data_IF_510200544932
#
_entry.id   IF_510200544932
#
_cell.length_a   1.000
_cell.length_b   1.000
_cell.length_c   1.000
_cell.angle_alpha   90.00
_cell.angle_beta   90.00
_cell.angle_gamma   90.00
#
_symmetry.space_group_name_H-M   'P 1'
#
loop_
_entity.id
_entity.type
_entity.pdbx_description
1 polymer ?
#
# COMPACT_ATOMS: atom_id res chain seq x y z
N UNK A 1 30.19 6.08 28.90
CA UNK A 1 30.56 6.58 30.08
C UNK A 1 29.46 6.38 31.32
N UNK A 2 29.84 6.36 32.41
CA UNK A 2 29.30 5.76 33.45
C UNK A 2 29.03 6.91 34.51
N UNK A 3 28.43 7.62 34.81
CA UNK A 3 27.56 8.38 35.31
C UNK A 3 28.31 8.37 37.52
N UNK A 4 28.67 9.62 38.09
CA UNK A 4 29.29 8.84 39.64
C UNK A 4 28.67 7.99 39.96
N UNK A 5 27.11 7.89 39.64
CA UNK A 5 25.99 7.01 40.49
C UNK A 5 26.44 5.42 39.92
N UNK A 6 27.10 5.25 39.10
CA UNK A 6 27.23 4.21 38.48
C UNK A 6 26.18 3.53 37.48
N UNK A 7 25.38 4.10 37.52
CA UNK A 7 24.25 4.02 36.49
C UNK A 7 24.22 4.17 34.73
N UNK A 8 24.48 2.82 34.09
CA UNK A 8 24.88 3.26 32.70
C UNK A 8 23.37 4.24 32.41
N UNK A 9 22.98 5.08 31.45
CA UNK A 9 22.14 5.95 30.53
C UNK A 9 21.67 5.02 29.65
N UNK A 10 21.15 4.09 29.88
CA UNK A 10 20.23 2.73 29.07
C UNK A 10 19.11 3.87 28.50
N UNK A 11 19.66 4.79 27.28
CA UNK A 11 18.31 5.90 26.45
C UNK A 11 17.03 4.25 26.61
N UNK A 12 16.48 4.73 27.13
CA UNK A 12 15.21 3.79 27.21
C UNK A 12 14.28 3.62 26.17
N UNK A 13 14.20 2.95 25.51
CA UNK A 13 12.73 2.68 25.06
C UNK A 13 11.73 3.98 24.88
N UNK A 14 11.07 3.96 23.34
CA UNK A 14 10.14 5.37 23.60
C UNK A 14 9.26 4.68 24.68
N UNK A 15 8.47 5.42 25.28
CA UNK A 15 7.24 5.77 26.14
C UNK A 15 6.14 4.32 25.56
N UNK A 16 5.56 4.40 23.95
CA UNK A 16 4.69 3.62 23.30
C UNK A 16 5.40 2.02 23.44
N UNK A 17 6.63 1.73 23.64
CA UNK A 17 7.42 0.75 23.54
C UNK A 17 7.88 0.16 21.93
N UNK A 18 7.90 1.24 21.10
CA UNK A 18 7.92 1.22 19.68
C UNK A 18 9.02 2.05 19.05
N UNK A 19 10.22 1.59 18.16
CA UNK A 19 11.55 2.33 18.12
C UNK A 19 10.96 2.58 16.92
N UNK A 20 11.26 4.61 16.76
CA UNK A 20 11.10 4.98 15.69
C UNK A 20 12.78 4.80 14.82
N UNK A 21 12.34 5.69 13.25
CA UNK A 21 13.48 5.20 12.31
C UNK A 21 13.93 7.01 11.96
N UNK A 22 14.98 6.99 12.10
CA UNK A 22 15.45 8.15 11.56
C UNK A 22 15.77 8.69 10.49
N UNK A 23 15.12 10.15 9.91
CA UNK A 23 14.94 10.50 9.02
C UNK A 23 16.72 10.98 8.12
N UNK A 24 16.88 10.48 7.06
CA UNK A 24 17.61 10.46 6.41
C UNK A 24 17.83 12.07 5.22
N UNK A 25 16.94 13.02 5.69
CA UNK A 25 17.05 14.18 5.33
C UNK A 25 14.94 14.36 4.87
N UNK A 26 14.98 13.48 3.72
CA UNK A 26 13.60 13.20 2.70
C UNK A 26 13.36 11.55 2.80
N UNK A 27 13.50 11.13 3.88
CA UNK A 27 13.27 9.83 3.90
C UNK A 27 11.65 9.35 4.97
N UNK A 28 11.32 9.65 5.18
CA UNK A 28 9.78 9.82 6.10
C UNK A 28 9.24 9.17 5.38
N UNK A 29 9.03 8.68 3.73
CA UNK A 29 7.82 7.75 3.04
C UNK A 29 8.68 6.67 3.04
N UNK A 30 10.19 6.39 2.99
CA UNK A 30 10.69 4.59 3.45
C UNK A 30 10.62 4.58 4.65
N UNK A 31 10.98 5.76 5.83
CA UNK A 31 10.50 5.37 7.06
C UNK A 31 8.81 4.50 7.82
N UNK A 32 7.90 5.11 6.93
CA UNK A 32 6.88 5.11 7.24
C UNK A 32 6.25 3.79 6.82
N UNK A 33 6.82 3.22 5.15
CA UNK A 33 6.88 2.10 4.68
C UNK A 33 7.50 0.76 5.73
N UNK A 34 8.74 1.18 5.95
CA UNK A 34 9.48 0.04 7.19
C UNK A 34 8.52 -0.41 8.06
N UNK A 35 8.54 1.01 8.82
CA UNK A 35 7.08 1.05 9.86
C UNK A 35 6.00 0.22 9.57
N UNK A 36 5.11 0.33 8.57
CA UNK A 36 3.95 -0.67 8.09
C UNK A 36 4.48 -2.13 7.95
N UNK A 37 5.47 -2.22 7.10
CA UNK A 37 5.84 -3.71 6.80
C UNK A 37 6.88 -4.44 7.88
N UNK A 38 7.28 -3.72 9.30
CA UNK A 38 7.88 -4.14 10.03
C UNK A 38 6.23 -4.84 11.00
N UNK A 39 5.50 -3.91 11.20
CA UNK A 39 4.40 -4.35 11.65
C UNK A 39 3.27 -5.23 11.24
N UNK A 40 3.46 -5.91 10.16
CA UNK A 40 2.83 -7.05 9.11
C UNK A 40 3.55 -8.39 9.53
N UNK A 41 3.46 -9.30 10.78
CA UNK A 41 3.62 -10.31 11.36
C UNK A 41 3.74 -11.24 10.38
N UNK A 42 3.45 -11.49 9.19
CA UNK A 42 3.44 -12.85 7.77
C UNK A 42 4.76 -11.92 7.18
N UNK A 43 4.84 -11.35 6.82
CA UNK A 43 6.14 -10.30 5.87
C UNK A 43 7.79 -10.54 7.29
N UNK A 44 7.15 -9.92 8.26
CA UNK A 44 8.56 -10.09 9.20
C UNK A 44 8.90 -11.08 9.12
N UNK A 45 7.94 -12.34 9.73
CA UNK A 45 8.43 -13.89 9.36
C UNK A 45 9.54 -14.00 8.38
N UNK A 46 8.55 -13.69 7.14
CA UNK A 46 9.13 -13.70 5.94
C UNK A 46 10.69 -13.06 5.53
N UNK A 47 10.98 -12.40 6.08
CA UNK A 47 12.06 -11.57 5.94
C UNK A 47 13.28 -12.16 7.25
N UNK A 48 12.58 -12.68 8.45
CA UNK A 48 13.43 -13.85 9.45
C UNK A 48 13.72 -15.37 8.83
N UNK A 49 13.36 -15.25 8.03
CA UNK A 49 13.52 -16.68 7.11
C UNK A 49 14.51 -16.76 6.59
N UNK A 50 15.06 -15.68 5.98
CA UNK A 50 15.93 -15.43 4.88
C UNK A 50 16.93 -15.84 5.49
N UNK A 51 17.87 -16.68 4.91
CA UNK A 51 19.24 -17.17 5.27
C UNK A 51 20.51 -16.64 4.29
N UNK A 52 20.92 -15.32 4.63
CA UNK A 52 22.12 -14.68 4.32
C UNK A 52 23.48 -16.33 3.63
N UNK A 53 23.92 -16.16 2.60
CA UNK A 53 24.94 -16.05 2.10
C UNK A 53 26.03 -15.86 1.21
N UNK A 54 27.14 -15.43 1.51
CA UNK A 54 28.07 -14.54 0.50
C UNK A 54 28.11 -15.20 -0.43
N UNK A 55 28.31 -16.27 -0.98
CA UNK A 55 28.65 -17.30 -2.22
C UNK A 55 27.26 -17.07 -3.12
N UNK A 56 26.22 -16.65 -2.70
CA UNK A 56 25.27 -16.36 -3.24
C UNK A 56 24.77 -15.09 -3.82
N UNK A 57 24.56 -14.21 -2.55
CA UNK A 57 24.16 -12.80 -2.58
C UNK A 57 24.79 -12.12 -2.77
N UNK A 58 26.45 -12.20 -2.66
CA UNK A 58 27.35 -11.65 -2.46
C UNK A 58 27.88 -10.42 -1.32
N UNK A 59 28.26 -9.23 -1.16
CA UNK A 59 28.72 -8.58 0.25
C UNK A 59 27.78 -8.45 0.98
N UNK A 60 27.46 -8.58 2.17
CA UNK A 60 26.74 -8.67 3.16
C UNK A 60 25.79 -7.19 3.33
N UNK A 61 26.73 -6.14 2.98
CA UNK A 61 26.60 -4.75 3.23
C UNK A 61 25.57 -4.40 1.59
N UNK A 62 25.34 -5.24 0.50
CA UNK A 62 24.86 -4.75 -0.49
C UNK A 62 23.44 -5.80 -0.32
N UNK A 63 22.87 -6.79 0.19
CA UNK A 63 22.08 -7.77 0.78
C UNK A 63 20.67 -7.04 1.38
N UNK A 64 20.07 -6.64 0.48
CA UNK A 64 19.00 -6.06 0.70
C UNK A 64 17.86 -6.90 1.78
N UNK A 65 17.72 -8.14 1.21
CA UNK A 65 17.12 -8.83 2.77
C UNK A 65 17.58 -9.07 4.01
N UNK A 66 19.39 -9.22 3.65
CA UNK A 66 20.10 -9.32 4.92
C UNK A 66 19.81 -7.57 6.26
N UNK A 67 20.15 -6.19 5.66
CA UNK A 67 20.01 -5.50 5.92
C UNK A 67 18.50 -4.83 6.62
N UNK A 68 17.53 -5.57 5.62
CA UNK A 68 15.94 -5.26 6.29
C UNK A 68 15.98 -6.56 7.37
N UNK A 69 16.58 -7.44 7.77
CA UNK A 69 16.12 -8.24 8.65
C UNK A 69 17.18 -7.70 9.76
N UNK A 70 18.72 -7.44 10.04
CA UNK A 70 19.00 -6.72 10.90
C UNK A 70 18.01 -5.35 11.34
N UNK A 71 17.88 -4.91 9.97
CA UNK A 71 17.06 -3.45 10.68
C UNK A 71 15.52 -3.61 11.69
N UNK A 72 14.94 -4.80 11.37
CA UNK A 72 13.76 -5.56 11.99
C UNK A 72 14.32 -5.77 13.21
N UNK A 73 15.29 -6.35 13.45
CA UNK A 73 15.93 -7.07 14.66
C UNK A 73 15.74 -5.66 15.72
N UNK A 74 16.70 -4.78 15.14
CA UNK A 74 16.75 -3.50 16.09
C UNK A 74 15.31 -2.81 16.45
N UNK A 75 14.09 -2.78 15.30
CA UNK A 75 13.06 -2.40 15.41
C UNK A 75 12.25 -3.14 16.74
N UNK A 76 12.78 -4.55 16.51
CA UNK A 76 12.06 -5.78 17.68
C UNK A 76 12.58 -5.46 18.87
N UNK A 77 14.05 -5.84 19.05
CA UNK A 77 15.43 -6.16 20.06
C UNK A 77 15.61 -5.08 20.82
N UNK A 78 15.59 -3.46 19.92
CA UNK A 78 16.66 -2.55 20.21
C UNK A 78 16.13 -1.64 21.35
N UNK A 79 16.86 -0.89 22.66
CA UNK A 79 16.84 -0.36 23.72
C UNK A 79 16.65 1.28 23.40
N UNK A 80 17.47 1.55 21.92
CA UNK A 80 17.43 2.78 21.64
C UNK A 80 15.96 3.54 21.41
N UNK A 81 15.34 4.84 21.44
CA UNK A 81 14.40 5.17 21.10
C UNK A 81 13.90 5.13 19.34
N UNK A 82 15.16 5.34 18.73
CA UNK A 82 14.84 5.49 17.27
C UNK A 82 16.29 4.64 16.49
N UNK A 83 16.40 4.16 15.62
CA UNK A 83 17.61 3.61 14.87
C UNK A 83 18.10 4.02 13.17
N UNK A 84 18.42 4.19 12.73
CA UNK A 84 19.29 4.40 11.55
C UNK A 84 19.04 3.24 10.31
N UNK A 85 18.20 4.06 8.99
CA UNK A 85 17.53 3.31 8.34
C UNK A 85 18.98 3.28 6.95
N UNK A 86 20.22 3.70 7.58
CA UNK A 86 21.15 3.94 6.39
C UNK A 86 22.14 2.94 5.92
N UNK A 87 22.07 1.87 6.66
CA UNK A 87 22.87 0.70 5.90
C UNK A 87 22.13 0.03 4.88
N UNK A 88 20.58 -0.01 5.17
CA UNK A 88 19.80 -0.87 3.95
C UNK A 88 19.49 0.44 2.59
N UNK A 89 19.68 1.88 3.07
CA UNK A 89 19.37 2.37 2.03
C UNK A 89 20.82 2.39 0.87
N UNK A 90 21.80 2.31 1.63
CA UNK A 90 23.70 1.64 1.24
C UNK A 90 23.37 0.43 0.57
N UNK A 91 22.61 -0.51 0.88
CA UNK A 91 22.64 -1.66 0.19
C UNK A 91 21.20 -1.51 -1.04
N UNK A 92 20.67 -0.32 -1.22
CA UNK A 92 19.84 0.14 -2.49
C UNK A 92 20.66 0.84 -3.30
N UNK A 93 22.14 1.19 -2.79
CA UNK A 93 23.09 1.52 -3.84
C UNK A 93 22.62 3.37 -3.93
N UNK A 94 21.50 3.59 -2.37
CA UNK A 94 21.14 4.90 -2.86
C UNK A 94 22.63 5.78 -2.41
N UNK A 95 22.70 6.94 -3.02
CA UNK A 95 23.61 8.00 -2.87
C UNK A 95 23.01 9.03 -1.96
N UNK A 96 23.63 9.96 -1.37
CA UNK A 96 23.42 11.38 -0.75
C UNK A 96 21.88 11.92 -1.06
N UNK A 97 22.05 12.12 -2.30
CA UNK A 97 21.42 13.43 -3.60
C UNK A 97 20.00 12.24 -3.52
N UNK A 98 19.97 10.79 -4.01
CA UNK A 98 18.94 10.45 -3.95
C UNK A 98 17.61 10.27 -2.75
N UNK A 99 18.30 10.33 -1.82
CA UNK A 99 17.80 10.31 0.07
C UNK A 99 17.38 11.48 0.18
N UNK A 100 17.88 12.58 -0.67
CA UNK A 100 17.30 13.73 -0.73
C UNK A 100 16.34 14.28 -0.81
N UNK A 101 15.52 13.00 -2.03
CA UNK A 101 14.75 13.26 -3.34
C UNK A 101 13.45 12.37 -2.34
N UNK A 102 11.74 13.17 -2.01
CA UNK A 102 10.89 12.38 -1.61
C UNK A 102 10.75 11.81 -3.42
N UNK A 103 9.92 9.97 -3.03
CA UNK A 103 9.81 9.85 -4.05
C UNK A 103 8.63 9.07 -3.60
N UNK A 104 8.03 8.22 -4.84
CA UNK A 104 6.82 7.73 -4.64
C UNK A 104 7.01 6.22 -3.87
N UNK A 105 6.16 6.38 -2.43
CA UNK A 105 6.33 5.37 -1.50
C UNK A 105 5.43 3.88 -2.34
N UNK A 106 4.08 3.91 -3.15
CA UNK A 106 3.88 2.92 -4.19
C UNK A 106 4.95 2.30 -4.76
N UNK A 107 5.78 3.12 -5.68
CA UNK A 107 6.95 3.04 -6.48
C UNK A 107 7.78 2.41 -5.63
N UNK A 108 8.59 2.84 -4.75
CA UNK A 108 9.13 2.14 -3.48
C UNK A 108 8.90 0.70 -3.19
N UNK A 109 7.63 0.47 -2.20
CA UNK A 109 7.16 -0.80 -2.52
C UNK A 109 7.11 -1.38 -3.13
N UNK A 110 7.31 -1.64 -4.24
CA UNK A 110 7.84 -2.44 -5.66
C UNK A 110 8.43 -2.93 -5.63
N UNK A 111 9.43 -1.60 -5.71
CA UNK A 111 11.23 -1.92 -5.74
C UNK A 111 11.55 -3.14 -4.83
N UNK A 112 11.39 -2.52 -3.60
CA UNK A 112 11.59 -3.31 -2.54
C UNK A 112 10.96 -4.35 -2.85
N UNK A 113 9.98 -5.23 -2.65
CA UNK A 113 9.26 -6.65 -2.91
C UNK A 113 10.02 -7.33 -4.24
N UNK A 114 9.60 -6.53 -5.43
CA UNK A 114 10.93 -6.99 -6.28
C UNK A 114 12.44 -7.88 -6.10
N UNK A 115 13.06 -6.42 -5.36
CA UNK A 115 14.29 -7.03 -4.74
C UNK A 115 14.79 -7.99 -3.20
N UNK A 116 12.94 -8.23 -2.71
CA UNK A 116 13.38 -9.27 -1.74
C UNK A 116 13.11 -10.24 -2.21
N UNK A 117 12.07 -10.57 -3.45
CA UNK A 117 11.66 -11.97 -4.02
C UNK A 117 12.71 -12.78 -4.99
N UNK A 118 13.55 -11.31 -5.55
CA UNK A 118 14.59 -11.83 -6.23
C UNK A 118 15.97 -12.71 -5.35
N UNK A 119 16.42 -12.11 -4.31
CA UNK A 119 17.51 -12.83 -3.41
C UNK A 119 16.73 -13.98 -2.96
N UNK A 120 15.18 -14.13 -2.20
CA UNK A 120 14.72 -15.05 -1.98
C UNK A 120 14.80 -16.15 -2.98
N UNK A 121 14.54 -15.90 -4.86
CA UNK A 121 14.33 -17.06 -5.21
C UNK A 121 16.33 -17.49 -5.77
N UNK A 122 17.05 -16.79 -4.89
CA UNK A 122 18.86 -17.43 -5.55
C UNK A 122 19.04 -17.85 -4.22
N UNK A 123 18.13 -17.89 -3.00
CA UNK A 123 18.19 -18.92 -1.96
C UNK A 123 17.39 -20.20 -2.22
N UNK A 124 17.03 -20.71 -3.15
CA UNK A 124 16.09 -22.03 -3.17
C UNK A 124 14.93 -21.55 -2.85
N UNK A 125 14.41 -20.60 -1.91
CA UNK A 125 13.43 -20.93 -1.92
C UNK A 125 12.37 -21.46 -2.67
N UNK A 126 11.06 -21.91 -2.57
CA UNK A 126 9.98 -22.72 -3.10
C UNK A 126 9.26 -21.03 -3.67
N UNK A 127 7.83 -21.43 -4.87
CA UNK A 127 6.77 -20.44 -4.96
C UNK A 127 6.44 -19.54 -3.46
N UNK A 128 5.54 -20.42 -2.35
CA UNK A 128 5.51 -20.00 -0.94
C UNK A 128 6.41 -19.28 -0.17
N UNK A 129 7.07 -18.62 -0.87
CA UNK A 129 8.54 -17.80 0.32
C UNK A 129 8.27 -16.53 -0.43
N UNK A 130 8.14 -16.09 -1.46
CA UNK A 130 7.89 -15.37 -1.96
C UNK A 130 7.29 -13.77 -1.33
N UNK A 131 7.71 -12.59 -1.10
CA UNK A 131 7.37 -11.81 -0.57
C UNK A 131 5.49 -11.04 -0.76
N UNK A 132 5.62 -10.79 -1.96
CA UNK A 132 4.92 -10.92 -3.18
C UNK A 132 3.64 -11.73 -3.27
N UNK A 133 3.61 -12.95 -2.50
CA UNK A 133 2.53 -14.08 -2.36
C UNK A 133 1.62 -13.27 -1.75
N UNK A 134 1.88 -12.78 -0.34
CA UNK A 134 1.06 -11.69 0.62
C UNK A 134 0.29 -11.17 0.03
N UNK A 135 0.77 -10.24 -1.28
CA UNK A 135 -0.03 -9.10 -1.52
C UNK A 135 -0.42 -9.01 -2.55
N UNK A 136 -0.38 -10.40 -3.45
CA UNK A 136 -1.18 -10.48 -4.34
C UNK A 136 -2.14 -11.17 -4.74
N UNK A 137 -3.28 -10.14 -5.52
CA UNK A 137 -4.71 -10.60 -5.86
C UNK A 137 -4.52 -10.81 -7.66
N UNK A 138 -5.74 -11.47 -7.97
CA UNK A 138 -6.02 -11.14 -8.99
C UNK A 138 -7.28 -10.65 -9.91
N UNK A 139 -7.34 -9.98 -10.91
CA UNK A 139 -8.10 -9.56 -11.55
C UNK A 139 -8.50 -9.97 -12.82
N UNK A 140 -9.92 -9.59 -13.56
CA UNK A 140 -9.90 -10.36 -14.92
C UNK A 140 -10.48 -8.74 -15.63
N UNK A 141 -9.18 -8.18 -16.78
CA UNK A 141 -9.75 -6.81 -17.53
C UNK A 141 -10.75 -7.68 -18.16
N UNK A 142 -11.90 -7.24 -18.87
CA UNK A 142 -12.81 -7.29 -19.64
C UNK A 142 -13.19 -5.97 -20.64
N UNK A 143 -13.70 -6.76 -22.27
CA UNK A 143 -14.37 -5.88 -22.96
C UNK A 143 -15.32 -6.74 -23.34
N UNK A 144 -16.41 -6.35 -23.51
CA UNK A 144 -17.65 -6.98 -24.00
C UNK A 144 -18.78 -6.28 -24.35
N UNK A 145 -19.29 -6.35 -25.71
CA UNK A 145 -20.55 -5.57 -26.56
C UNK A 145 -21.67 -5.35 -25.42
N UNK A 146 -22.19 -3.85 -25.96
CA UNK A 146 -23.59 -3.45 -25.48
C UNK A 146 -24.70 -4.24 -26.64
N UNK A 147 -24.28 -4.23 -27.50
CA UNK A 147 -25.31 -4.85 -28.54
C UNK A 147 -25.87 -6.17 -27.98
N UNK A 148 -27.20 -6.11 -27.79
CA UNK A 148 -27.79 -7.45 -28.05
C UNK A 148 -28.10 -7.74 -29.28
N UNK A 149 -27.95 -8.39 -29.48
CA UNK A 149 -28.39 -8.87 -31.19
C UNK A 149 -29.74 -8.36 -31.98
N UNK A 150 -29.90 -7.74 -32.40
CA UNK A 150 -31.32 -7.09 -32.58
C UNK A 150 -31.31 -8.03 -34.04
N UNK A 151 -32.61 -9.08 -34.03
CA UNK A 151 -33.06 -9.63 -35.12
C UNK A 151 -33.70 -11.41 -34.52
N UNK A 152 -34.91 -11.83 -34.58
CA UNK A 152 -35.19 -12.60 -34.39
C UNK A 152 -34.35 -13.93 -35.08
N UNK A 153 -33.24 -14.06 -35.64
CA UNK A 153 -33.24 -15.38 -36.22
C UNK A 153 -31.41 -14.84 -36.88
N UNK A 154 -30.39 -14.79 -35.58
CA UNK A 154 -28.95 -14.68 -35.86
C UNK A 154 -28.96 -14.89 -33.87
N UNK A 155 -28.15 -15.86 -33.84
CA UNK A 155 -27.32 -16.44 -32.78
C UNK A 155 -26.58 -15.20 -31.87
N UNK A 156 -27.04 -14.72 -30.63
CA UNK A 156 -26.40 -13.19 -29.73
C UNK A 156 -25.05 -13.85 -30.25
N UNK A 157 -23.92 -13.04 -30.94
CA UNK A 157 -23.01 -12.40 -31.25
C UNK A 157 -22.23 -11.42 -29.66
N UNK A 158 -22.49 -11.90 -28.82
CA UNK A 158 -21.78 -11.43 -27.37
C UNK A 158 -20.29 -11.83 -27.96
N UNK A 159 -19.85 -10.55 -28.19
CA UNK A 159 -18.16 -10.06 -28.05
C UNK A 159 -17.39 -10.35 -26.52
N UNK A 160 -16.93 -11.28 -26.34
CA UNK A 160 -16.74 -11.06 -24.98
C UNK A 160 -15.06 -11.51 -24.70
N UNK A 161 -14.17 -10.42 -24.39
CA UNK A 161 -12.42 -11.01 -24.10
C UNK A 161 -11.80 -10.63 -22.82
N UNK A 162 -11.62 -11.55 -22.14
CA UNK A 162 -11.26 -11.50 -20.68
C UNK A 162 -9.48 -11.67 -20.97
N UNK A 163 -8.87 -10.83 -20.19
CA UNK A 163 -7.27 -10.81 -19.44
C UNK A 163 -7.00 -11.04 -17.91
N UNK A 164 -6.25 -11.80 -17.79
CA UNK A 164 -6.02 -11.50 -16.65
C UNK A 164 -4.92 -11.02 -16.12
N UNK A 165 -5.69 -10.16 -14.91
CA UNK A 165 -4.35 -9.01 -14.58
C UNK A 165 -4.44 -9.37 -13.02
N UNK A 166 -3.13 -9.56 -13.11
CA UNK A 166 -2.55 -9.81 -11.57
C UNK A 166 -2.00 -8.65 -10.72
N UNK A 167 -2.34 -8.22 -9.30
CA UNK A 167 -2.08 -6.91 -8.84
C UNK A 167 -1.56 -7.04 -7.13
N UNK A 168 -0.69 -6.05 -6.73
CA UNK A 168 -0.02 -5.97 -5.54
C UNK A 168 -0.41 -4.68 -4.92
N UNK A 169 -1.59 -3.86 -5.99
CA UNK A 169 -2.06 -3.07 -5.56
C UNK A 169 -3.20 -2.36 -5.83
N UNK A 170 -4.54 -2.50 -5.31
CA UNK A 170 -5.62 -1.72 -6.20
C UNK A 170 -5.20 -0.21 -5.88
N UNK A 171 -5.41 0.42 -6.96
CA UNK A 171 -5.49 1.70 -6.94
C UNK A 171 -7.18 2.39 -7.13
N UNK A 172 -7.57 3.15 -5.99
CA UNK A 172 -8.78 3.98 -5.54
C UNK A 172 -8.97 5.49 -6.29
N UNK A 173 -9.85 5.66 -6.55
CA UNK A 173 -10.24 7.17 -6.52
C UNK A 173 -10.75 7.99 -5.62
N UNK A 174 -10.21 8.95 -5.19
CA UNK A 174 -10.97 9.62 -4.28
C UNK A 174 -11.65 10.60 -4.38
N UNK A 175 -11.74 11.41 -5.54
CA UNK A 175 -12.34 12.40 -6.01
C UNK A 175 -14.27 12.19 -5.31
N UNK A 176 -14.39 13.16 -4.69
CA UNK A 176 -16.08 13.12 -4.86
C UNK A 176 -16.91 11.69 -4.36
N UNK A 177 -16.01 10.55 -3.55
CA UNK A 177 -16.91 9.41 -3.57
C UNK A 177 -16.76 9.12 -1.70
N UNK A 178 -16.29 9.49 -1.28
CA UNK A 178 -16.78 9.68 0.24
C UNK A 178 -15.98 9.01 1.54
N UNK A 179 -15.87 8.04 0.94
CA UNK A 179 -15.44 6.46 1.64
C UNK A 179 -14.60 5.60 0.86
N UNK A 180 -13.84 4.75 1.56
CA UNK A 180 -13.13 3.46 0.73
C UNK A 180 -14.09 2.56 0.13
N UNK A 181 -15.25 2.20 0.71
CA UNK A 181 -16.49 0.91 0.16
C UNK A 181 -16.80 1.68 -1.03
N UNK A 182 -17.38 3.08 -1.22
CA UNK A 182 -17.99 3.72 -2.17
C UNK A 182 -16.48 3.92 -3.24
N UNK A 183 -14.87 4.59 -3.04
CA UNK A 183 -13.77 4.26 -3.93
C UNK A 183 -13.48 2.80 -4.38
N UNK A 184 -13.86 2.16 -4.00
CA UNK A 184 -13.96 0.19 -4.45
C UNK A 184 -14.75 0.05 -5.63
N UNK A 185 -16.21 0.31 -4.92
CA UNK A 185 -16.83 0.15 -6.10
C UNK A 185 -16.66 1.07 -7.90
N UNK A 186 -16.50 2.19 -7.78
CA UNK A 186 -15.78 3.24 -7.88
C UNK A 186 -14.72 2.77 -9.20
N UNK A 187 -13.82 2.39 -8.27
CA UNK A 187 -12.40 1.74 -9.24
C UNK A 187 -12.90 0.38 -10.09
N UNK A 188 -14.12 -0.38 -9.76
CA UNK A 188 -14.55 -1.70 -10.70
C UNK A 188 -15.61 -1.42 -11.21
N UNK A 189 -16.61 0.10 -11.79
CA UNK A 189 -17.26 0.65 -12.41
C UNK A 189 -17.03 0.39 -14.02
N UNK A 190 -17.43 0.06 -14.80
CA UNK A 190 -17.23 -0.35 -16.44
C UNK A 190 -17.35 1.35 -16.62
N UNK A 191 -16.21 0.97 -17.71
CA UNK A 191 -16.40 2.35 -18.51
C UNK A 191 -17.03 1.83 -19.95
N UNK A 192 -18.05 2.68 -20.16
CA UNK A 192 -18.91 2.33 -21.48
C UNK A 192 -18.34 3.15 -22.95
N UNK A 193 -17.82 2.45 -23.73
CA UNK A 193 -17.33 2.70 -25.14
C UNK A 193 -18.45 3.11 -26.13
N UNK A 194 -18.76 3.95 -26.47
CA UNK A 194 -19.60 4.50 -27.13
C UNK A 194 -19.35 5.45 -28.51
N UNK A 195 -20.28 6.14 -29.22
CA UNK A 195 -20.66 7.07 -30.01
C UNK A 195 -18.86 7.21 -31.04
N UNK A 196 -17.51 8.05 -30.62
CA UNK A 196 -16.58 8.54 -31.00
C UNK A 196 -15.62 7.35 -30.75
N UNK A 197 -16.02 6.77 -29.29
CA UNK A 197 -14.97 6.00 -28.44
C UNK A 197 -15.58 4.73 -29.26
N UNK A 198 -16.30 4.36 -29.59
CA UNK A 198 -16.33 2.78 -29.66
C UNK A 198 -15.18 1.71 -29.98
N UNK A 199 -15.32 0.52 -29.47
CA UNK A 199 -14.35 -0.14 -29.72
C UNK A 199 -14.34 -1.17 -30.94
N UNK A 200 -12.64 -0.98 -31.44
CA UNK A 200 -12.41 -2.29 -32.80
C UNK A 200 -12.75 -3.28 -31.80
N UNK A 201 -13.89 -4.33 -32.54
CA UNK A 201 -13.53 -5.72 -32.80
C UNK A 201 -13.24 -6.01 -33.71
N UNK A 202 -11.70 -6.84 -33.65
CA UNK A 202 -10.97 -6.97 -34.58
C UNK A 202 -11.61 -8.50 -35.62
N UNK A 203 -12.40 -9.60 -34.54
CA UNK A 203 -13.25 -10.80 -34.74
C UNK A 203 -14.29 -10.03 -35.44
N UNK A 204 -14.96 -9.57 -35.36
CA UNK A 204 -16.20 -8.60 -36.09
C UNK A 204 -15.32 -8.35 -36.92
N UNK A 205 -14.71 -7.45 -37.39
CA UNK A 205 -13.93 -6.30 -38.55
C UNK A 205 -14.75 -5.24 -38.46
N UNK A 206 -15.31 -4.60 -37.50
CA UNK A 206 -16.18 -2.95 -37.42
C UNK A 206 -15.75 -2.68 -35.53
N UNK A 207 -16.37 -1.70 -35.61
CA UNK A 207 -16.83 -0.18 -34.25
C UNK A 207 -17.88 -1.25 -33.44
N UNK A 208 -17.65 -1.12 -32.33
CA UNK A 208 -19.08 -1.76 -31.64
C UNK A 208 -18.84 -0.76 -30.45
N UNK A 209 -20.55 -0.87 -29.95
CA UNK A 209 -20.65 -0.10 -28.30
C UNK A 209 -20.47 -1.48 -27.27
N UNK A 210 -19.20 -0.86 -26.48
CA UNK A 210 -18.76 -2.07 -25.68
C UNK A 210 -18.93 -1.37 -24.33
N UNK A 211 -18.31 -2.32 -23.70
CA UNK A 211 -18.01 -1.77 -21.89
C UNK A 211 -16.56 -2.60 -21.79
N UNK A 212 -15.72 -1.54 -21.05
CA UNK A 212 -14.59 -2.42 -20.18
C UNK A 212 -14.43 -1.95 -18.60
N UNK A 213 -14.25 -2.98 -18.27
CA UNK A 213 -13.91 -2.88 -16.95
C UNK A 213 -13.01 -4.15 -16.20
N UNK A 214 -12.74 -4.58 -14.70
CA UNK A 214 -12.62 -5.46 -14.13
C UNK A 214 -13.16 -6.21 -12.96
N UNK A 215 -12.84 -7.06 -12.89
CA UNK A 215 -13.58 -8.07 -12.06
C UNK A 215 -12.36 -8.99 -10.91
N UNK A 216 -13.22 -8.54 -9.97
CA UNK A 216 -11.65 -9.26 -8.76
C UNK A 216 -12.25 -10.46 -8.91
N UNK A 217 -11.13 -11.61 -9.04
CA UNK A 217 -10.88 -12.90 -9.13
C UNK A 217 -10.38 -13.55 -7.50
N UNK A 218 -9.35 -13.01 -7.09
CA UNK A 218 -8.84 -13.40 -5.69
C UNK A 218 -8.37 -12.18 -5.40
N UNK A 219 -8.41 -11.91 -3.81
CA UNK A 219 -8.28 -10.91 -2.82
C UNK A 219 -6.73 -11.90 -2.19
N UNK A 220 -5.64 -10.81 -1.76
CA UNK A 220 -4.60 -11.37 -1.34
C UNK A 220 -4.50 -11.49 0.41
N UNK A 221 -3.97 -12.11 0.97
CA UNK A 221 -3.66 -12.26 2.80
C UNK A 221 -3.47 -11.14 3.53
N UNK A 222 -3.10 -10.01 2.69
CA UNK A 222 -2.92 -8.41 2.76
C UNK A 222 -3.62 -7.56 1.82
N UNK A 223 -4.02 -7.02 1.65
CA UNK A 223 -4.39 -6.25 0.73
C UNK A 223 -4.15 -4.56 1.13
N UNK A 224 -3.37 -4.31 -0.35
CA UNK A 224 -3.20 -2.77 -0.27
C UNK A 224 -4.00 -1.80 -0.78
N UNK A 225 -4.17 -0.98 -0.49
CA UNK A 225 -4.96 0.11 -1.33
C UNK A 225 -4.18 1.48 -1.01
N UNK A 226 -4.35 1.64 -2.32
CA UNK A 226 -3.94 2.81 -2.69
C UNK A 226 -4.85 4.09 -3.37
N UNK A 227 -5.12 5.16 -1.95
CA UNK A 227 -5.86 6.48 -2.60
C UNK A 227 -5.20 7.40 -3.24
N UNK A 228 -6.12 7.49 -4.85
CA UNK A 228 -5.41 8.41 -5.41
C UNK A 228 -5.34 9.90 -5.37
N UNK A 229 -4.52 10.35 -4.59
CA UNK A 229 -4.97 11.50 -4.12
C UNK A 229 -3.66 12.28 -5.06
N UNK A 230 -2.64 12.19 -5.70
CA UNK A 230 -2.24 12.95 -6.22
C UNK A 230 -2.21 12.85 -8.02
N UNK A 231 -2.74 13.88 -8.52
CA UNK A 231 -3.41 14.27 -9.87
C UNK A 231 -2.81 14.87 -10.58
N UNK A 232 -3.15 15.12 -11.97
CA UNK A 232 -2.77 16.01 -12.67
C UNK A 232 -3.85 16.33 -13.34
N UNK A 233 -3.79 18.18 -13.11
CA UNK A 233 -4.86 18.79 -13.43
C UNK A 233 -4.15 19.56 -15.40
N UNK A 234 -5.12 19.22 -16.29
CA UNK A 234 -4.36 19.09 -17.41
C UNK A 234 -4.77 20.57 -18.19
N UNK A 235 -5.49 21.61 -16.94
CA UNK A 235 -6.35 22.66 -17.40
C UNK A 235 -4.72 23.87 -16.76
N UNK A 236 -4.63 22.95 -15.91
CA UNK A 236 -3.21 24.29 -15.11
C UNK A 236 -1.91 23.41 -14.87
N UNK A 237 -1.81 22.26 -15.96
CA UNK A 237 -0.59 21.40 -16.44
C UNK A 237 0.09 21.56 -14.98
N UNK A 238 -0.61 20.71 -13.66
CA UNK A 238 -0.28 21.56 -12.40
C UNK A 238 -0.34 19.83 -11.80
N UNK A 239 1.12 18.78 -11.21
CA UNK A 239 0.27 17.61 -9.93
C UNK A 239 -0.64 18.79 -8.99
N UNK A 240 -1.58 18.56 -8.55
CA UNK A 240 -2.73 18.56 -7.56
C UNK A 240 -2.66 17.62 -6.74
N UNK A 241 -2.92 18.28 -5.11
CA UNK A 241 -3.32 16.60 -4.21
C UNK A 241 -4.74 17.17 -4.21
N UNK A 242 -5.01 15.69 -4.41
CA UNK A 242 -6.99 16.17 -4.20
C UNK A 242 -7.11 15.70 -2.15
N UNK A 243 -7.72 16.62 -1.90
CA UNK A 243 -8.01 16.60 -0.87
C UNK A 243 -9.10 16.52 0.26
N UNK A 244 -9.99 15.64 -0.87
CA UNK A 244 -11.47 15.52 -0.53
C UNK A 244 -11.48 14.59 0.63
N UNK A 245 -12.47 14.57 1.36
CA UNK A 245 -12.86 13.33 2.30
C UNK A 245 -12.83 11.66 1.79
N UNK A 246 -12.21 10.92 2.48
CA UNK A 246 -12.37 10.10 2.25
C UNK A 246 -12.36 9.18 3.48
N UNK A 247 -13.57 9.04 4.39
CA UNK A 247 -13.77 7.84 5.27
C UNK A 247 -13.36 5.98 5.21
N UNK A 248 -12.19 6.15 6.01
CA UNK A 248 -11.72 4.57 6.12
C UNK A 248 -12.31 3.81 7.22
N UNK A 249 -13.09 2.55 6.75
CA UNK A 249 -13.89 1.85 7.97
C UNK A 249 -12.43 0.71 8.43
N UNK A 250 -12.71 0.77 9.91
CA UNK A 250 -11.82 -0.36 10.52
C UNK A 250 -12.29 -1.67 9.92
N UNK A 251 -13.11 -1.92 9.81
CA UNK A 251 -13.21 -3.21 9.15
C UNK A 251 -14.21 -3.20 7.81
N UNK A 252 -13.65 -3.80 6.38
CA UNK A 252 -14.74 -4.14 5.10
C UNK A 252 -14.36 -4.90 5.23
N UNK A 253 -16.23 -5.70 4.66
CA UNK A 253 -16.39 -6.49 3.98
C UNK A 253 -16.49 -6.67 2.86
N UNK A 254 -15.48 -7.73 2.24
CA UNK A 254 -15.23 -7.50 0.51
C UNK A 254 -16.21 -7.78 -0.04
N UNK A 255 -16.97 -8.57 0.32
CA UNK A 255 -18.27 -9.70 -0.20
C UNK A 255 -19.71 -9.03 -0.14
N UNK A 256 -19.90 -7.64 0.89
CA UNK A 256 -20.34 -6.87 0.15
C UNK A 256 -20.59 -5.75 -0.41
N UNK A 257 -19.41 -5.32 -0.47
CA UNK A 257 -19.01 -3.77 -0.93
C UNK A 257 -18.70 -4.10 -2.67
N UNK A 258 -18.09 -5.42 -2.81
CA UNK A 258 -17.93 -5.45 -4.18
C UNK A 258 -19.61 -6.68 -4.56
N UNK A 259 -20.08 -6.91 -3.73
CA UNK A 259 -21.30 -6.89 -4.15
C UNK A 259 -22.56 -6.01 -4.97
N UNK A 260 -22.26 -4.78 -4.92
CA UNK A 260 -22.79 -3.36 -5.46
C UNK A 260 -21.96 -3.21 -6.65
N UNK A 261 -20.55 -3.57 -7.62
CA UNK A 261 -20.11 -3.69 -8.38
C UNK A 261 -20.90 -5.06 -9.49
N UNK A 262 -21.68 -3.94 -10.67
CA UNK A 262 -21.86 -4.68 -11.37
C UNK A 262 -22.05 -5.96 -11.77
N UNK A 263 -20.31 -6.34 -11.83
CA UNK A 263 -19.74 -7.47 -12.65
C UNK A 263 -18.87 -8.56 -11.51
N UNK A 264 -19.45 -8.61 -10.31
CA UNK A 264 -19.22 -9.43 -9.06
C UNK A 264 -19.35 -10.69 -9.74
N UNK A 265 -18.08 -11.66 -9.81
CA UNK A 265 -18.11 -13.10 -10.30
C UNK A 265 -18.96 -14.02 -9.12
N UNK A 266 -20.11 -14.90 -9.31
CA UNK A 266 -21.04 -15.02 -8.82
C UNK A 266 -20.31 -16.53 -8.00
N UNK A 267 -20.08 -16.47 -6.73
CA UNK A 267 -20.05 -17.28 -5.93
C UNK A 267 -18.48 -17.62 -5.40
N UNK A 268 -17.37 -16.42 -5.80
CA UNK A 268 -16.59 -15.96 -5.00
C UNK A 268 -16.79 -15.35 -3.71
N UNK A 269 -16.36 -15.43 -2.28
CA UNK A 269 -15.98 -15.22 -1.12
C UNK A 269 -14.52 -14.68 -1.07
N UNK A 270 -14.81 -14.00 -0.62
CA UNK A 270 -13.60 -12.53 -0.13
C UNK A 270 -13.39 -12.17 1.05
N UNK A 271 -14.20 -12.75 1.70
CA UNK A 271 -14.25 -11.65 3.38
C UNK A 271 -14.04 -10.55 3.70
N UNK A 272 -13.66 -10.40 5.15
CA UNK A 272 -13.65 -9.55 5.77
C UNK A 272 -12.06 -8.83 6.09
N UNK A 273 -11.69 -7.70 5.56
CA UNK A 273 -10.37 -6.94 6.17
C UNK A 273 -10.57 -5.94 7.37
N UNK A 274 -9.47 -6.50 8.51
CA UNK A 274 -9.67 -5.14 9.29
C UNK A 274 -8.38 -4.23 8.91
N UNK A 275 -8.40 -2.97 8.80
CA UNK A 275 -7.47 -1.97 8.90
C UNK A 275 -6.37 -2.24 9.99
N UNK A 276 -4.83 -2.40 9.28
CA UNK A 276 -3.94 -2.81 10.03
C UNK A 276 -3.23 -1.74 10.32
N UNK A 277 -2.81 -0.89 8.85
CA UNK A 277 -2.14 0.85 8.69
C UNK A 277 -2.20 1.44 7.81
N UNK A 278 -2.02 3.11 8.24
CA UNK A 278 -2.30 3.82 7.29
C UNK A 278 -1.46 4.79 7.05
N UNK A 279 -0.60 4.69 5.73
CA UNK A 279 0.26 5.80 5.22
C UNK A 279 -0.06 7.21 5.30
N UNK A 280 0.18 8.50 6.08
CA UNK A 280 -0.54 9.14 5.45
C UNK A 280 0.66 10.85 5.31
N UNK A 281 -0.18 11.14 4.22
CA UNK A 281 0.85 12.28 3.79
C UNK A 281 0.39 13.81 4.16
N UNK A 282 1.20 14.53 4.52
CA UNK A 282 0.68 16.26 4.72
C UNK A 282 1.86 17.03 3.90
N UNK A 283 0.93 18.35 3.63
CA UNK A 283 1.66 18.97 2.61
C UNK A 283 0.97 18.59 1.03
N UNK A 284 1.89 19.44 -0.22
CA UNK A 284 1.15 19.52 -1.29
C UNK A 284 1.70 18.57 -2.29
N UNK A 285 1.38 18.70 -3.38
CA UNK A 285 1.62 17.14 -4.48
C UNK A 285 2.94 17.86 -4.75
N UNK A 286 3.82 19.10 -4.45
CA UNK A 286 5.12 19.40 -4.58
C UNK A 286 6.01 18.81 -3.50
N UNK A 287 5.93 18.17 -2.53
CA UNK A 287 6.59 18.15 -1.67
C UNK A 287 5.80 18.27 -0.18
N UNK A 288 5.91 17.22 0.63
CA UNK A 288 5.62 17.03 2.41
C UNK A 288 6.00 16.46 3.67
N UNK A 289 5.14 15.73 4.38
CA UNK A 289 5.82 14.68 4.99
C UNK A 289 5.06 13.37 4.99
N UNK A 290 5.66 12.34 5.12
CA UNK A 290 4.73 11.19 5.27
C UNK A 290 5.17 10.64 6.57
N UNK A 291 3.75 9.81 7.70
CA UNK A 291 3.75 9.40 8.74
C UNK A 291 2.79 8.22 8.77
N UNK A 292 3.72 7.38 9.57
CA UNK A 292 2.28 5.71 9.50
C UNK A 292 1.72 5.60 10.83
N UNK A 293 0.56 5.36 10.47
CA UNK A 293 -0.34 5.64 11.48
C UNK A 293 -1.00 3.55 11.73
N UNK A 294 -0.58 3.03 12.54
CA UNK A 294 -0.69 1.63 12.58
C UNK A 294 -1.21 1.13 13.85
N UNK A 295 -1.42 0.18 13.95
CA UNK A 295 -2.57 -0.46 15.26
C UNK A 295 -1.56 -1.56 15.56
N UNK A 296 -1.56 -1.32 17.16
CA UNK A 296 -0.73 -2.19 18.04
C UNK A 296 -0.51 -3.36 17.83
N UNK A 297 -0.03 -4.33 17.64
CA UNK A 297 0.58 -5.43 17.33
C UNK A 297 1.04 -6.80 18.71
N UNK A 298 0.92 -6.12 19.49
CA UNK A 298 1.58 -6.68 20.98
C UNK A 298 0.20 -6.85 21.94
N UNK A 299 0.17 -7.92 23.00
CA UNK A 299 -0.41 -8.36 23.72
C UNK A 299 -1.02 -6.81 24.89
N UNK A 300 -0.31 -6.11 25.02
CA UNK A 300 -0.17 -5.34 25.55
C UNK A 300 -0.80 -3.64 25.28
N UNK A 301 -0.96 -3.71 23.66
CA UNK A 301 -1.56 -2.30 23.08
C UNK A 301 -1.92 -2.61 21.76
N UNK A 302 -2.13 -3.95 22.02
CA UNK A 302 -3.74 -4.74 20.82
C UNK A 302 -4.71 -3.83 21.05
N UNK A 303 -5.66 -3.46 19.74
CA UNK A 303 -6.24 -2.13 19.76
C UNK A 303 -5.85 -0.58 19.44
N UNK A 304 -4.88 -0.62 20.05
CA UNK A 304 -4.61 1.20 19.78
C UNK A 304 -3.97 1.44 18.86
N UNK A 305 -3.73 2.72 18.56
CA UNK A 305 -3.15 3.24 17.58
C UNK A 305 -2.10 3.72 18.09
N UNK A 306 -1.24 3.90 17.07
CA UNK A 306 0.35 4.75 16.75
C UNK A 306 0.65 5.46 15.94
N UNK A 307 0.97 6.53 16.30
CA UNK A 307 1.75 7.65 15.19
C UNK A 307 3.37 7.40 15.04
N UNK A 308 3.67 6.15 13.97
CA UNK A 308 5.21 6.58 13.66
C UNK A 308 5.79 7.86 12.74
N UNK A 309 6.05 8.84 13.32
CA UNK A 309 6.52 9.85 12.63
C UNK A 309 8.19 9.78 13.33
N UNK A 310 8.73 9.55 12.21
CA UNK A 310 10.31 9.15 11.76
C UNK A 310 10.54 8.46 13.35
N UNK A 311 11.64 9.26 13.54
CA UNK A 311 12.28 8.73 15.24
C UNK A 311 11.17 8.70 16.55
N UNK A 312 10.42 9.98 16.28
CA UNK A 312 8.87 9.93 16.91
C UNK A 312 7.61 8.67 17.04
N UNK A 313 7.66 8.41 17.99
CA UNK A 313 6.31 7.17 18.15
C UNK A 313 5.47 7.48 19.25
N UNK A 314 4.14 7.93 19.40
CA UNK A 314 3.49 8.18 20.21
C UNK A 314 2.07 7.54 20.09
N UNK A 315 1.65 7.03 21.06
CA UNK A 315 -0.12 6.32 20.89
C UNK A 315 -1.13 7.37 20.92
N UNK A 316 -1.85 7.31 20.08
CA UNK A 316 -2.91 8.29 19.43
C UNK A 316 -3.83 8.33 20.48
N UNK A 317 -4.11 9.66 20.81
CA UNK A 317 -5.72 9.49 21.28
C UNK A 317 -7.17 9.24 20.25
N UNK A 318 -8.32 8.77 21.46
CA UNK A 318 -9.35 9.11 20.30
C UNK A 318 -9.58 9.99 19.78
N UNK A 319 -9.68 11.23 19.94
CA UNK A 319 -9.92 12.39 18.73
C UNK A 319 -8.97 12.14 17.44
N UNK A 320 -7.66 11.29 17.60
CA UNK A 320 -6.35 11.77 16.55
C UNK A 320 -7.09 10.24 16.02
N UNK A 321 -7.39 9.12 16.37
CA UNK A 321 -8.06 7.97 15.99
C UNK A 321 -9.94 8.12 14.37
N UNK A 322 -10.40 9.05 14.96
CA UNK A 322 -11.80 9.27 15.18
C UNK A 322 -11.58 10.15 14.16
N UNK A 323 -10.45 10.91 13.80
CA UNK A 323 -9.92 11.90 12.63
C UNK A 323 -9.39 11.07 11.70
N UNK A 324 -8.67 10.27 11.97
CA UNK A 324 -7.92 9.33 11.00
C UNK A 324 -8.75 8.16 10.24
N UNK A 325 -10.00 8.40 10.60
CA UNK A 325 -11.07 7.51 10.38
C UNK A 325 -11.68 8.04 9.15
N UNK A 326 -12.01 9.52 9.61
CA UNK A 326 -13.09 10.52 8.90
C UNK A 326 -14.26 10.50 9.58
N UNK A 327 -13.93 9.76 10.90
CA UNK A 327 -15.49 10.17 12.14
C UNK A 327 -15.48 11.41 12.20
N UNK A 328 -14.75 12.51 12.06
CA UNK A 328 -15.10 13.83 12.79
C UNK A 328 -15.48 14.35 11.45
N UNK A 329 -16.51 15.12 12.27
CA UNK A 329 -17.00 16.19 11.09
C UNK A 329 -16.51 17.88 11.13
N UNK A 330 -15.23 17.95 12.22
CA UNK A 330 -14.82 18.94 12.12
C UNK A 330 -14.22 19.36 10.89
N UNK A 331 -14.02 20.58 10.93
CA UNK A 331 -13.40 21.38 9.61
C UNK A 331 -11.85 21.00 9.85
N UNK A 332 -11.19 21.36 8.15
CA UNK A 332 -9.91 20.86 8.34
C UNK A 332 -9.26 21.66 9.30
N UNK A 333 -8.16 20.94 9.66
CA UNK A 333 -7.30 22.08 10.79
C UNK A 333 -6.16 22.30 10.06
N UNK A 334 -5.66 23.68 11.31
CA UNK A 334 -4.51 24.37 10.09
C UNK A 334 -3.53 24.00 9.63
N UNK A 335 -3.47 22.62 10.42
CA UNK A 335 -1.85 21.54 9.76
C UNK A 335 -2.51 20.69 8.87
N UNK A 336 -3.17 20.82 8.16
CA UNK A 336 -4.13 19.92 6.52
C UNK A 336 -3.73 21.08 5.54
N UNK A 337 -3.53 22.35 5.65
CA UNK A 337 -3.40 23.36 4.76
C UNK A 337 -2.32 24.06 4.63
N UNK A 338 -0.90 23.57 5.53
CA UNK A 338 0.54 23.85 5.19
C UNK A 338 0.82 22.72 4.40
#
# INVERSE_FOLDING_TARGET
>A
VLNEEGSAFLRKRSESGYVGLINQAATCYLNSLLQTLFTTPELRHRVYAFRYNSDVHGPADRCIPLQLQELFARLQFGSRPATATTALTHAFGWSRSQGAQQQDVQELCMVLFEALDRFLEQSGGGPATKITDLYRGRCQNFIRSLEAAAGDEAEPTTFCKYHPDPFLTLSLPVKGVGDVGAALQKAFEPDVLDGDNQYFCEDLDKKIDAEKGSVVESLPPILMLHLKRFDFDYETLRRVKVNDRCAIPEIIDMDTTLAGAKYNVAGHQFGAYELASIMNHSGSAAGGHYRAFVRGDRPDNHGKWFDFNDAHVSEMSEAEVARMFGRDDGAPTAEDTE
#
